data_IF_528234039961
#
_entry.id   IF_528234039961
#
_cell.length_a   1.000
_cell.length_b   1.000
_cell.length_c   1.000
_cell.angle_alpha   90.00
_cell.angle_beta   90.00
_cell.angle_gamma   90.00
#
_symmetry.space_group_name_H-M   'P 1'
#
loop_
_entity.id
_entity.type
_entity.pdbx_description
1 polymer ?
#
# COMPACT_ATOMS: atom_id res chain seq x y z
N UNK A 1 8.94 -16.66 26.41
CA UNK A 1 8.63 -16.12 24.92
C UNK A 1 9.45 -17.10 24.06
N UNK A 2 8.65 -17.36 22.98
CA UNK A 2 9.25 -18.52 21.90
C UNK A 2 9.21 -18.29 20.62
N UNK A 3 10.01 -18.41 20.12
CA UNK A 3 10.83 -17.50 18.64
C UNK A 3 11.08 -18.44 17.70
N UNK A 4 10.13 -18.84 16.52
CA UNK A 4 10.78 -19.62 15.15
C UNK A 4 12.06 -19.13 14.29
N UNK A 5 13.29 -19.37 14.91
CA UNK A 5 13.73 -19.01 14.01
C UNK A 5 14.06 -19.10 12.22
N UNK A 6 13.34 -20.32 12.22
CA UNK A 6 12.58 -20.73 10.82
C UNK A 6 12.18 -19.37 10.37
N UNK A 7 10.94 -18.98 11.07
CA UNK A 7 9.89 -17.39 10.07
C UNK A 7 10.38 -16.33 10.90
N UNK A 8 11.90 -15.78 11.32
CA UNK A 8 11.96 -14.71 11.80
C UNK A 8 13.10 -14.60 10.92
N UNK A 9 13.39 -12.99 10.26
CA UNK A 9 14.62 -12.46 9.94
C UNK A 9 14.94 -11.37 10.46
N UNK A 10 16.02 -10.82 9.99
CA UNK A 10 16.52 -9.90 10.63
C UNK A 10 16.53 -8.68 9.97
N UNK A 11 16.42 -7.43 10.28
CA UNK A 11 17.31 -5.90 9.77
C UNK A 11 17.58 -4.80 10.56
N UNK A 12 18.56 -4.21 10.18
CA UNK A 12 19.10 -3.51 10.77
C UNK A 12 18.88 -2.17 10.36
N UNK A 13 18.35 -1.47 10.90
CA UNK A 13 17.59 -0.08 10.48
C UNK A 13 19.32 0.87 10.88
N UNK A 14 19.83 1.66 9.46
CA UNK A 14 21.07 2.19 9.95
C UNK A 14 21.06 3.20 8.64
N UNK A 15 21.10 4.58 9.53
CA UNK A 15 21.82 5.69 7.74
C UNK A 15 23.29 5.45 6.92
N UNK A 16 24.19 4.49 7.91
CA UNK A 16 25.05 3.58 7.34
C UNK A 16 24.99 2.45 7.17
N UNK A 17 24.66 1.50 6.12
CA UNK A 17 25.69 0.22 5.85
C UNK A 17 26.10 -0.42 7.36
N UNK A 18 26.03 -1.54 8.27
CA UNK A 18 26.22 -2.05 9.13
C UNK A 18 25.84 -3.48 8.92
N UNK A 19 26.70 -4.62 8.82
CA UNK A 19 26.22 -5.37 8.77
C UNK A 19 26.34 -5.97 10.29
N UNK A 20 25.61 -6.69 10.94
CA UNK A 20 24.74 -7.12 12.05
C UNK A 20 24.51 -8.56 11.37
N UNK A 21 24.90 -9.44 12.26
CA UNK A 21 24.28 -10.72 12.76
C UNK A 21 23.79 -10.94 14.25
N UNK A 22 22.47 -11.02 13.75
CA UNK A 22 21.51 -11.58 14.52
C UNK A 22 21.39 -13.06 14.93
N UNK A 23 22.21 -13.39 16.20
CA UNK A 23 21.93 -14.86 16.93
C UNK A 23 20.48 -15.13 18.00
N UNK A 24 19.97 -15.90 17.44
CA UNK A 24 18.69 -16.45 18.40
C UNK A 24 19.03 -17.93 18.85
N UNK A 25 18.88 -17.93 20.18
CA UNK A 25 19.68 -19.07 20.42
C UNK A 25 20.79 -19.83 19.52
N UNK A 26 21.11 -20.61 18.80
CA UNK A 26 22.27 -21.67 18.33
C UNK A 26 22.45 -20.82 17.02
N UNK A 27 21.35 -20.21 16.12
CA UNK A 27 21.00 -20.12 14.84
C UNK A 27 20.91 -18.25 14.29
N UNK A 28 21.91 -18.17 13.40
CA UNK A 28 22.21 -16.67 13.37
C UNK A 28 20.84 -16.42 12.13
N UNK A 29 19.88 -15.31 12.36
CA UNK A 29 19.04 -15.27 11.65
C UNK A 29 19.32 -14.34 10.65
N UNK A 30 18.84 -14.73 9.13
CA UNK A 30 18.93 -13.92 8.16
C UNK A 30 19.06 -12.60 8.06
N UNK A 31 19.97 -11.72 7.56
CA UNK A 31 20.09 -10.52 7.00
C UNK A 31 19.32 -9.80 5.95
N UNK A 32 17.69 -8.94 6.02
CA UNK A 32 17.25 -8.82 4.79
C UNK A 32 17.18 -7.14 4.51
N UNK A 33 17.53 -6.80 3.65
CA UNK A 33 17.31 -5.50 2.92
C UNK A 33 16.50 -4.85 2.70
N UNK A 34 14.98 -5.54 2.56
CA UNK A 34 13.59 -5.34 2.52
C UNK A 34 12.88 -5.79 3.44
N UNK A 35 11.96 -5.63 4.27
CA UNK A 35 10.99 -6.16 4.53
C UNK A 35 9.92 -5.73 4.65
N UNK A 36 8.20 -6.18 5.16
CA UNK A 36 6.91 -6.03 4.94
C UNK A 36 6.26 -6.11 6.27
N UNK A 37 6.34 -5.09 7.10
CA UNK A 37 5.64 -5.30 8.36
C UNK A 37 4.39 -4.23 8.19
N UNK A 38 3.05 -4.81 9.02
CA UNK A 38 2.31 -4.44 8.64
C UNK A 38 1.77 -3.85 7.61
N UNK A 39 1.85 -4.28 6.67
CA UNK A 39 1.62 -3.48 4.74
C UNK A 39 2.00 -2.46 4.78
N UNK A 40 3.24 -2.33 5.10
CA UNK A 40 4.08 -1.26 5.02
C UNK A 40 5.64 -2.22 4.71
N UNK A 41 6.24 -1.54 3.54
CA UNK A 41 7.69 -1.99 3.06
C UNK A 41 8.93 -1.05 3.58
N UNK A 42 9.99 -1.58 3.87
CA UNK A 42 10.75 -1.44 4.80
C UNK A 42 11.81 -1.40 3.89
N UNK A 43 13.02 -0.08 4.01
CA UNK A 43 14.27 -0.52 3.79
C UNK A 43 15.21 -0.59 4.85
N UNK A 44 16.48 -1.31 4.18
CA UNK A 44 17.80 -1.61 5.57
C UNK A 44 17.86 -0.11 5.80
N UNK A 45 17.95 1.23 5.24
CA UNK A 45 18.32 2.55 5.04
C UNK A 45 16.85 3.14 6.02
N UNK A 46 16.01 2.60 6.45
CA UNK A 46 14.69 3.00 7.27
C UNK A 46 14.11 4.04 5.84
N UNK A 47 13.97 3.84 4.60
CA UNK A 47 12.72 4.48 3.62
C UNK A 47 12.30 3.67 3.38
N UNK A 48 11.15 4.44 3.36
CA UNK A 48 9.51 4.16 2.97
C UNK A 48 9.05 4.52 1.41
N UNK A 49 10.06 5.30 0.83
CA UNK A 49 9.25 6.33 -0.09
C UNK A 49 8.41 5.57 -0.90
N UNK A 50 9.23 4.03 -1.95
CA UNK A 50 8.10 3.04 -2.45
C UNK A 50 6.63 3.26 -2.18
N UNK A 51 6.85 2.34 -0.39
CA UNK A 51 5.45 2.20 -0.32
C UNK A 51 4.77 3.55 -0.13
N UNK A 52 5.21 4.96 -0.23
CA UNK A 52 4.44 5.87 0.08
C UNK A 52 4.23 6.30 -1.12
N UNK A 53 4.92 5.81 -2.63
CA UNK A 53 4.63 6.25 -3.85
C UNK A 53 4.11 5.85 -4.48
N UNK A 54 3.84 4.60 -3.98
CA UNK A 54 2.87 3.41 -4.44
C UNK A 54 1.37 3.81 -4.22
N UNK A 55 1.22 4.28 -2.60
CA UNK A 55 0.07 4.87 -1.73
C UNK A 55 -0.83 5.68 -2.82
N UNK A 56 0.39 7.00 -2.75
CA UNK A 56 -0.27 8.27 -3.58
C UNK A 56 -0.42 7.88 -4.80
N UNK A 57 0.17 6.92 -5.57
CA UNK A 57 -0.07 6.42 -7.04
C UNK A 57 -1.59 5.83 -7.16
N UNK A 58 -2.11 5.13 -6.35
CA UNK A 58 -2.76 4.21 -5.93
C UNK A 58 -4.46 5.64 -5.66
N UNK A 59 -4.18 5.93 -4.77
CA UNK A 59 -5.10 7.12 -4.62
C UNK A 59 -5.55 8.43 -5.50
N UNK A 60 -4.74 8.54 -6.26
CA UNK A 60 -4.47 9.54 -7.61
C UNK A 60 -4.82 9.07 -9.07
N UNK A 61 -4.91 7.62 -8.76
CA UNK A 61 -5.82 7.09 -10.04
C UNK A 61 -7.32 7.03 -9.97
N UNK A 62 -7.73 6.35 -8.27
CA UNK A 62 -8.84 6.96 -7.84
C UNK A 62 -10.18 8.20 -7.85
N UNK A 63 -8.78 9.49 -7.82
CA UNK A 63 -9.04 10.60 -7.91
C UNK A 63 -9.43 10.96 -8.97
N UNK A 64 -8.52 10.22 -10.33
CA UNK A 64 -8.73 10.82 -11.55
C UNK A 64 -10.01 9.81 -12.27
N UNK A 65 -10.23 8.60 -11.62
CA UNK A 65 -11.81 8.26 -12.31
C UNK A 65 -12.76 8.63 -11.46
N UNK A 66 -12.37 8.97 -10.58
CA UNK A 66 -13.87 10.29 -9.81
C UNK A 66 -14.00 11.26 -10.52
N UNK A 67 -12.74 12.22 -11.10
CA UNK A 67 -13.23 13.30 -11.60
C UNK A 67 -13.73 13.28 -12.94
N UNK A 68 -12.98 11.88 -13.77
CA UNK A 68 -13.66 11.76 -15.04
C UNK A 68 -15.08 11.30 -14.98
N UNK A 69 -15.79 10.63 -14.07
CA UNK A 69 -17.25 10.30 -13.57
C UNK A 69 -17.92 11.85 -12.99
N UNK A 70 -17.81 12.66 -12.37
CA UNK A 70 -18.14 13.86 -12.30
C UNK A 70 -18.42 14.75 -13.04
N UNK A 71 -16.89 14.76 -13.65
CA UNK A 71 -17.18 15.91 -14.87
C UNK A 71 -18.20 15.14 -16.25
N UNK A 72 -17.94 14.14 -16.90
CA UNK A 72 -18.94 13.64 -17.95
C UNK A 72 -20.25 13.74 -16.88
N UNK A 73 -20.50 13.31 -15.85
CA UNK A 73 -22.01 13.62 -15.32
C UNK A 73 -22.55 15.15 -15.56
N UNK A 74 -21.48 15.92 -14.79
CA UNK A 74 -22.13 17.72 -15.30
C UNK A 74 -21.97 17.87 -16.66
N UNK A 75 -21.19 17.43 -17.26
CA UNK A 75 -21.54 18.13 -18.95
C UNK A 75 -23.13 17.41 -19.48
N UNK A 76 -23.01 15.98 -19.00
CA UNK A 76 -24.47 15.58 -19.44
C UNK A 76 -25.67 16.12 -19.05
N UNK A 77 -25.39 16.92 -17.75
CA UNK A 77 -26.59 17.62 -16.81
C UNK A 77 -26.63 19.01 -17.44
N UNK A 78 -25.65 19.33 -17.82
CA UNK A 78 -25.46 21.01 -18.83
C UNK A 78 -26.02 20.70 -19.93
N UNK A 79 -25.96 20.06 -20.52
CA UNK A 79 -26.98 19.05 -22.30
C UNK A 79 -27.90 18.93 -22.06
N UNK A 80 -28.64 18.30 -20.66
CA UNK A 80 -29.70 17.73 -20.69
C UNK A 80 -30.86 18.03 -19.38
N UNK A 81 -31.61 18.96 -19.44
CA UNK A 81 -32.17 19.58 -18.52
C UNK A 81 -33.83 18.52 -19.49
N UNK A 82 -33.61 16.92 -19.58
CA UNK A 82 -35.39 16.78 -19.67
C UNK A 82 -35.21 15.60 -19.38
N UNK A 83 -35.53 14.67 -18.47
CA UNK A 83 -35.46 13.38 -18.11
C UNK A 83 -34.69 12.72 -16.89
N UNK A 84 -34.56 13.36 -15.90
CA UNK A 84 -34.07 12.62 -14.28
C UNK A 84 -35.37 11.32 -14.05
N UNK A 85 -34.52 10.07 -14.87
CA UNK A 85 -35.92 9.20 -13.77
C UNK A 85 -34.78 8.04 -13.55
N UNK A 86 -34.34 7.70 -12.44
CA UNK A 86 -34.07 6.18 -12.39
C UNK A 86 -32.32 6.19 -12.17
N UNK A 87 -31.83 6.03 -10.55
CA UNK A 87 -31.22 4.72 -10.25
C UNK A 87 -29.62 5.29 -10.48
N UNK A 88 -29.07 6.13 -9.09
CA UNK A 88 -27.73 6.59 -8.68
C UNK A 88 -27.33 5.17 -7.61
N UNK A 89 -27.44 4.21 -8.45
CA UNK A 89 -26.07 3.19 -7.62
C UNK A 89 -24.82 3.45 -7.70
N UNK A 90 -24.63 4.41 -6.92
CA UNK A 90 -22.64 4.65 -7.19
C UNK A 90 -22.12 3.68 -5.88
N UNK A 91 -21.99 2.64 -5.55
CA UNK A 91 -21.51 2.19 -4.66
C UNK A 91 -19.72 1.65 -5.39
N UNK A 92 -19.26 2.26 -4.68
CA UNK A 92 -17.47 1.99 -5.12
C UNK A 92 -17.34 0.94 -4.57
N UNK A 93 -16.93 -0.60 -5.62
CA UNK A 93 -17.23 -1.68 -5.30
C UNK A 93 -15.53 -1.76 -4.91
N UNK A 94 -15.42 -2.51 -2.92
CA UNK A 94 -14.28 -2.45 -2.48
C UNK A 94 -12.93 -2.99 -3.03
N UNK A 95 -12.07 -2.05 -2.53
CA UNK A 95 -10.83 -2.16 -2.04
C UNK A 95 -10.89 -4.18 -1.47
N UNK A 96 -10.03 -4.51 -2.91
CA UNK A 96 -9.39 -6.08 -2.55
C UNK A 96 -8.55 -5.87 -1.41
N UNK A 97 -8.39 -6.26 -0.37
CA UNK A 97 -7.33 -6.73 0.67
C UNK A 97 -7.36 -8.33 0.45
N UNK A 98 -6.12 -8.19 -0.02
CA UNK A 98 -5.79 -9.99 -0.17
C UNK A 98 -4.56 -9.98 0.88
N UNK A 99 -5.34 -10.17 1.67
CA UNK A 99 -4.54 -11.12 3.33
C UNK A 99 -4.19 -12.42 2.74
N UNK A 100 -3.05 -12.85 2.02
CA UNK A 100 -2.24 -14.05 2.04
C UNK A 100 -1.56 -14.22 3.16
#
# INVERSE_FOLDING_TARGET
>A
MRISTSKSESMVLNRKKVEFLLRVKEEILPLVEEFKYLGVLFTSEGRMEQEIDRRIGAASAVMQTLHQSVVVKRELSQTGNSRFTGRSSFLPSTMVMSFG
#
